data_IF_466813693510
#
_entry.id   IF_466813693510
#
_cell.length_a   1.000
_cell.length_b   1.000
_cell.length_c   1.000
_cell.angle_alpha   90.00
_cell.angle_beta   90.00
_cell.angle_gamma   90.00
#
_symmetry.space_group_name_H-M   'P 1'
#
loop_
_entity.id
_entity.type
_entity.pdbx_description
1 polymer ?
#
# COMPACT_ATOMS: atom_id res chain seq x y z
N UNK A 1 13.17 11.55 27.03
CA UNK A 1 11.77 11.66 27.36
C UNK A 1 11.12 10.66 26.56
N UNK A 2 10.15 10.09 27.21
CA UNK A 2 9.41 8.74 26.96
C UNK A 2 8.03 9.39 26.08
N UNK A 3 8.13 9.33 24.87
CA UNK A 3 6.21 9.82 24.12
C UNK A 3 6.01 7.95 24.12
N UNK A 4 4.90 8.34 25.40
CA UNK A 4 4.04 7.54 25.25
C UNK A 4 2.80 7.90 24.43
N UNK A 5 3.03 6.96 23.17
CA UNK A 5 2.04 6.99 22.55
C UNK A 5 1.00 6.79 22.77
N UNK A 6 -0.48 7.30 22.90
CA UNK A 6 -1.72 7.30 23.75
C UNK A 6 -2.55 5.99 22.79
N UNK A 7 -2.70 4.63 23.34
CA UNK A 7 -3.47 4.17 22.43
C UNK A 7 -4.85 4.48 22.69
N UNK A 8 -5.65 4.50 21.36
CA UNK A 8 -6.94 5.20 21.22
C UNK A 8 -7.70 3.79 22.28
N UNK A 9 -8.11 4.54 23.29
CA UNK A 9 -9.20 3.52 24.03
C UNK A 9 -10.61 4.02 23.73
N UNK A 10 -11.22 3.33 22.84
CA UNK A 10 -12.83 3.19 22.36
C UNK A 10 -13.38 1.66 23.17
N UNK A 11 -13.47 1.56 24.00
CA UNK A 11 -13.92 0.50 24.73
C UNK A 11 -15.34 0.26 25.01
N UNK A 12 -16.06 -0.29 23.51
CA UNK A 12 -16.65 -1.80 23.94
C UNK A 12 -16.54 -2.94 23.57
N UNK A 13 -16.79 -3.61 25.09
CA UNK A 13 -16.43 -4.91 24.87
C UNK A 13 -17.99 -5.89 24.51
N UNK A 14 -17.69 -6.54 23.46
CA UNK A 14 -18.96 -7.17 22.99
C UNK A 14 -18.12 -8.89 22.92
N UNK A 15 -18.78 -9.23 24.13
CA UNK A 15 -18.50 -11.03 24.17
C UNK A 15 -18.91 -11.63 22.64
N UNK A 16 -18.40 -12.16 22.00
CA UNK A 16 -18.88 -13.48 20.92
C UNK A 16 -18.27 -14.85 21.10
N UNK A 17 -19.51 -15.58 21.32
CA UNK A 17 -19.00 -16.90 21.65
C UNK A 17 -18.34 -17.36 20.00
N UNK A 18 -17.62 -18.66 20.07
CA UNK A 18 -16.56 -19.31 18.84
C UNK A 18 -17.32 -19.92 18.41
N UNK A 19 -17.28 -19.66 16.71
CA UNK A 19 -18.02 -20.50 16.00
C UNK A 19 -17.18 -20.58 14.93
N UNK A 20 -16.34 -21.39 14.35
CA UNK A 20 -15.99 -21.53 13.13
C UNK A 20 -16.42 -21.81 12.14
N UNK A 21 -16.47 -21.20 11.14
CA UNK A 21 -17.21 -21.73 10.11
C UNK A 21 -16.11 -22.10 8.78
N UNK A 22 -15.71 -23.21 8.34
CA UNK A 22 -15.43 -23.84 7.44
C UNK A 22 -15.95 -22.95 6.08
N UNK A 23 -15.04 -22.48 5.72
CA UNK A 23 -14.85 -21.75 4.40
C UNK A 23 -14.87 -22.74 3.19
N UNK A 24 -16.05 -22.68 2.22
CA UNK A 24 -16.35 -23.69 1.17
C UNK A 24 -16.33 -22.64 0.13
N UNK A 25 -14.88 -23.09 -0.70
CA UNK A 25 -14.14 -22.62 -1.89
C UNK A 25 -14.63 -22.63 -3.09
N UNK A 26 -15.78 -23.15 -3.09
CA UNK A 26 -16.72 -23.16 -4.57
C UNK A 26 -17.34 -21.61 -5.01
N UNK A 27 -17.88 -21.31 -4.14
CA UNK A 27 -18.67 -19.66 -4.45
C UNK A 27 -18.14 -18.49 -4.84
N UNK A 28 -16.78 -18.34 -4.42
CA UNK A 28 -16.24 -16.94 -4.71
C UNK A 28 -15.80 -17.09 -6.33
N UNK A 29 -15.58 -18.23 -7.03
CA UNK A 29 -14.99 -18.39 -8.49
C UNK A 29 -15.84 -17.91 -9.14
N UNK A 30 -17.15 -17.86 -9.19
CA UNK A 30 -18.06 -17.96 -10.39
C UNK A 30 -18.48 -16.01 -10.20
N UNK A 31 -18.50 -15.43 -9.15
CA UNK A 31 -19.03 -13.66 -8.74
C UNK A 31 -17.98 -12.92 -9.46
N UNK A 32 -16.55 -13.43 -9.72
CA UNK A 32 -15.79 -12.04 -9.86
C UNK A 32 -14.72 -12.03 -11.08
N UNK A 33 -15.84 -12.54 -11.67
CA UNK A 33 -15.80 -12.52 -13.45
C UNK A 33 -15.46 -10.52 -13.68
N UNK A 34 -14.94 -9.77 -12.52
CA UNK A 34 -14.61 -8.36 -13.68
C UNK A 34 -13.51 -8.59 -14.22
N UNK A 35 -13.73 -8.40 -15.49
CA UNK A 35 -12.73 -8.07 -16.70
C UNK A 35 -11.69 -7.54 -16.35
N UNK A 36 -10.24 -8.41 -16.22
CA UNK A 36 -9.36 -7.21 -16.66
C UNK A 36 -9.11 -6.53 -17.58
N UNK A 37 -8.82 -5.42 -17.69
CA UNK A 37 -7.78 -4.64 -18.86
C UNK A 37 -6.86 -5.78 -19.32
N UNK A 38 -7.47 -6.31 -21.14
CA UNK A 38 -6.88 -6.97 -20.93
C UNK A 38 -5.56 -7.00 -21.14
N UNK A 39 -4.87 -7.85 -20.58
CA UNK A 39 -2.94 -7.67 -20.94
C UNK A 39 -3.01 -8.21 -22.45
N UNK A 40 -2.51 -7.64 -23.24
CA UNK A 40 -2.24 -7.74 -24.87
C UNK A 40 -1.30 -8.43 -24.10
N UNK A 41 -0.89 -9.88 -24.38
CA UNK A 41 0.11 -10.80 -24.68
C UNK A 41 1.45 -10.32 -25.39
N UNK A 42 1.73 -9.43 -25.17
CA UNK A 42 3.00 -9.14 -25.59
C UNK A 42 3.94 -9.14 -24.49
N UNK A 43 4.75 -10.38 -24.20
CA UNK A 43 5.17 -11.15 -23.17
C UNK A 43 6.15 -10.29 -22.69
N UNK A 44 6.32 -9.78 -21.70
CA UNK A 44 7.92 -9.65 -20.98
C UNK A 44 8.59 -11.20 -20.43
N UNK A 45 9.14 -11.73 -21.30
CA UNK A 45 9.95 -12.91 -21.08
C UNK A 45 10.62 -13.27 -19.94
N UNK A 46 10.64 -12.31 -18.92
CA UNK A 46 11.37 -12.31 -17.80
C UNK A 46 10.41 -11.43 -16.49
N UNK A 47 9.38 -11.81 -16.59
CA UNK A 47 8.18 -11.43 -15.95
C UNK A 47 8.31 -12.24 -14.93
N UNK A 48 7.32 -11.12 -13.48
CA UNK A 48 7.14 -11.79 -12.35
C UNK A 48 6.19 -13.19 -12.14
N UNK A 49 5.27 -12.84 -13.35
CA UNK A 49 4.08 -13.84 -13.36
C UNK A 49 4.68 -14.93 -13.88
N UNK A 50 5.70 -14.78 -14.70
CA UNK A 50 6.17 -16.22 -15.42
C UNK A 50 6.96 -17.16 -14.00
N UNK A 51 7.85 -16.49 -13.35
CA UNK A 51 8.21 -16.70 -12.58
C UNK A 51 7.86 -17.56 -11.24
N UNK A 52 6.70 -16.84 -11.03
CA UNK A 52 5.64 -17.53 -9.97
C UNK A 52 4.78 -18.59 -10.47
N UNK A 53 4.57 -18.86 -12.01
CA UNK A 53 3.86 -19.33 -12.26
C UNK A 53 4.71 -21.15 -12.36
N UNK A 54 6.22 -20.82 -12.59
CA UNK A 54 6.87 -21.82 -12.26
C UNK A 54 7.16 -21.93 -11.23
N UNK A 55 6.95 -21.54 -10.07
CA UNK A 55 7.53 -21.48 -8.65
C UNK A 55 6.47 -22.17 -7.71
N UNK A 56 7.31 -23.80 -7.33
CA UNK A 56 6.32 -24.71 -6.79
C UNK A 56 5.31 -24.16 -5.57
N UNK A 57 5.93 -23.10 -4.72
CA UNK A 57 5.39 -22.31 -3.69
C UNK A 57 4.54 -21.18 -4.02
N UNK A 58 4.84 -20.58 -4.67
CA UNK A 58 4.70 -18.71 -5.13
C UNK A 58 3.05 -19.20 -5.70
N UNK A 59 3.17 -20.08 -6.94
CA UNK A 59 1.84 -20.21 -7.74
C UNK A 59 0.92 -20.63 -6.96
N UNK A 60 0.94 -21.16 -5.41
CA UNK A 60 0.21 -21.47 -5.03
C UNK A 60 -0.53 -20.05 -4.01
N UNK A 61 0.60 -19.18 -3.80
CA UNK A 61 0.32 -18.16 -3.23
C UNK A 61 -0.56 -16.70 -3.81
N UNK A 62 0.37 -16.75 -5.18
CA UNK A 62 -0.34 -15.07 -6.14
C UNK A 62 -1.46 -15.92 -6.49
N UNK A 63 -2.30 -14.70 -6.40
CA UNK A 63 -3.72 -14.87 -7.41
C UNK A 63 -3.73 -13.53 -7.77
N UNK A 64 -3.04 -13.42 -9.26
CA UNK A 64 -3.18 -11.75 -9.79
C UNK A 64 -5.33 -11.45 -10.48
N UNK A 65 -6.04 -12.21 -10.23
CA UNK A 65 -7.25 -12.13 -10.49
C UNK A 65 -8.32 -10.97 -9.32
N UNK A 66 -7.28 -10.86 -8.07
CA UNK A 66 -7.54 -10.40 -7.18
C UNK A 66 -7.89 -8.86 -7.62
N UNK A 67 -8.38 -8.04 -7.35
CA UNK A 67 -9.08 -7.10 -7.54
C UNK A 67 -8.13 -5.87 -6.97
N UNK A 68 -7.57 -5.48 -7.54
CA UNK A 68 -6.22 -4.24 -7.19
C UNK A 68 -6.43 -3.11 -6.71
N UNK A 69 -7.76 -2.09 -7.56
CA UNK A 69 -8.16 -0.97 -7.02
C UNK A 69 -9.45 -0.66 -6.96
N UNK A 70 -9.82 -0.08 -6.06
CA UNK A 70 -11.41 0.18 -5.52
C UNK A 70 -12.42 1.74 -6.66
N UNK A 71 -12.75 1.43 -7.13
CA UNK A 71 -13.42 2.08 -7.84
C UNK A 71 -14.89 1.93 -8.44
N UNK A 72 -15.94 3.14 -8.86
CA UNK A 72 -16.88 2.96 -8.88
C UNK A 72 -17.76 2.21 -9.74
N UNK A 73 -17.23 1.01 -10.41
CA UNK A 73 -18.11 -0.17 -10.55
C UNK A 73 -17.74 -1.28 -9.58
N UNK A 74 -17.08 -1.01 -8.50
CA UNK A 74 -17.18 -1.86 -7.53
C UNK A 74 -18.44 -1.59 -6.69
N UNK A 75 -18.98 -0.49 -6.67
CA UNK A 75 -20.32 0.05 -6.03
C UNK A 75 -21.13 -0.85 -6.27
N UNK A 76 -21.53 -1.90 -5.97
CA UNK A 76 -22.97 -3.17 -6.40
C UNK A 76 -23.51 -3.41 -5.02
N UNK A 77 -24.61 -3.67 -5.22
CA UNK A 77 -25.14 -3.96 -3.79
C UNK A 77 -24.65 -5.38 -3.17
N UNK A 78 -24.55 -6.38 -4.46
CA UNK A 78 -24.03 -7.35 -3.73
C UNK A 78 -22.33 -7.45 -3.61
N UNK A 79 -21.76 -6.35 -3.53
CA UNK A 79 -20.57 -5.86 -3.23
C UNK A 79 -20.58 -4.90 -1.48
N UNK A 80 -21.31 -4.05 -1.49
CA UNK A 80 -21.93 -3.62 -0.07
C UNK A 80 -22.40 -5.05 0.62
N UNK A 81 -22.92 -5.52 0.19
CA UNK A 81 -23.34 -6.73 1.47
C UNK A 81 -22.62 -7.52 1.88
N UNK A 82 -21.32 -7.86 0.85
CA UNK A 82 -19.94 -8.69 1.56
C UNK A 82 -19.14 -7.64 2.18
N UNK A 83 -18.62 -6.18 1.65
CA UNK A 83 -17.66 -5.53 2.27
C UNK A 83 -18.34 -4.86 3.51
N UNK A 84 -19.45 -4.77 3.62
CA UNK A 84 -20.09 -4.31 5.12
C UNK A 84 -19.99 -5.37 6.41
N UNK A 85 -19.66 -5.91 5.92
CA UNK A 85 -19.85 -7.31 6.91
C UNK A 85 -18.20 -7.70 7.38
N UNK A 86 -17.59 -6.94 6.92
CA UNK A 86 -16.30 -6.51 7.61
C UNK A 86 -15.61 -5.81 7.82
N UNK A 87 -14.74 -5.60 8.86
CA UNK A 87 -14.12 -4.10 9.45
C UNK A 87 -13.04 -3.41 8.72
N UNK A 88 -12.77 -2.51 8.55
CA UNK A 88 -12.00 -1.62 7.85
C UNK A 88 -10.31 -2.22 8.82
N UNK A 89 -9.07 -2.35 7.95
CA UNK A 89 -9.23 -2.01 5.99
C UNK A 89 -9.95 -2.94 5.32
N UNK A 90 -10.29 -3.99 5.35
CA UNK A 90 -10.88 -5.23 4.72
C UNK A 90 -12.50 -5.42 4.63
N UNK A 91 -13.16 -4.42 4.87
CA UNK A 91 -14.43 -3.96 4.21
C UNK A 91 -14.82 -2.68 4.89
N UNK A 92 -16.32 -2.63 4.76
CA UNK A 92 -16.89 -1.31 5.03
C UNK A 92 -17.91 -0.92 6.15
N UNK A 93 -17.75 -2.50 6.81
CA UNK A 93 -18.24 -2.68 8.01
C UNK A 93 -18.04 -1.01 8.92
N UNK A 94 -19.53 -0.36 9.67
CA UNK A 94 -19.43 0.43 10.17
C UNK A 94 -19.20 1.90 9.72
N UNK A 95 -19.08 1.79 8.17
CA UNK A 95 -18.60 3.16 7.56
C UNK A 95 -20.14 3.51 7.19
N UNK A 96 -20.23 4.86 6.68
CA UNK A 96 -21.44 5.07 6.37
C UNK A 96 -21.60 5.19 4.93
N UNK A 97 -22.59 4.35 4.09
CA UNK A 97 -22.78 3.87 3.26
C UNK A 97 -22.39 5.27 1.69
N UNK A 98 -23.45 6.08 2.28
CA UNK A 98 -23.44 7.19 1.41
C UNK A 98 -21.73 8.35 1.36
N UNK A 99 -21.25 8.24 2.38
CA UNK A 99 -19.63 8.39 2.43
C UNK A 99 -19.18 7.60 1.14
N UNK A 100 -18.95 6.37 1.68
CA UNK A 100 -18.16 5.18 0.63
C UNK A 100 -18.46 5.91 -0.68
N UNK A 101 -20.00 5.35 -1.32
CA UNK A 101 -20.43 5.61 -2.47
C UNK A 101 -20.34 7.28 -2.98
N UNK A 102 -19.89 7.96 -2.48
CA UNK A 102 -19.98 9.48 -2.93
C UNK A 102 -17.96 9.64 -3.25
N UNK A 103 -17.51 8.88 -2.42
CA UNK A 103 -16.26 9.07 -2.81
C UNK A 103 -16.02 8.37 -4.09
N UNK A 104 -16.56 6.94 -4.16
CA UNK A 104 -16.28 5.96 -5.14
C UNK A 104 -16.91 6.38 -6.14
N UNK A 105 -17.88 6.87 -6.56
CA UNK A 105 -19.07 7.58 -7.44
C UNK A 105 -17.41 8.60 -8.81
N UNK A 106 -16.39 9.32 -7.87
CA UNK A 106 -15.51 9.78 -8.58
C UNK A 106 -14.56 9.54 -8.83
N UNK A 107 -14.15 8.27 -8.70
CA UNK A 107 -13.42 6.76 -9.32
C UNK A 107 -13.63 6.50 -10.49
N UNK A 108 -14.15 7.06 -11.86
CA UNK A 108 -14.28 6.86 -12.51
C UNK A 108 -13.53 5.18 -13.63
N UNK A 109 -14.11 4.92 -14.63
CA UNK A 109 -13.50 3.83 -15.33
C UNK A 109 -12.35 4.08 -15.94
N UNK A 110 -12.14 5.36 -16.84
CA UNK A 110 -11.05 6.08 -17.62
C UNK A 110 -9.78 5.97 -16.64
N UNK A 111 -9.92 6.60 -15.36
CA UNK A 111 -8.57 7.04 -14.66
C UNK A 111 -8.57 5.98 -13.39
N UNK A 112 -9.08 4.76 -12.91
CA UNK A 112 -9.42 4.56 -12.14
C UNK A 112 -8.91 2.50 -12.37
N UNK A 113 -9.59 2.23 -13.22
CA UNK A 113 -9.23 0.62 -14.12
C UNK A 113 -7.94 0.10 -13.79
N UNK A 114 -6.70 1.17 -14.15
CA UNK A 114 -5.43 0.28 -14.18
C UNK A 114 -4.94 1.06 -13.47
N UNK A 115 -3.50 0.71 -12.51
CA UNK A 115 -2.44 1.44 -12.30
C UNK A 115 -1.61 2.42 -13.05
N UNK A 116 -1.47 1.63 -14.74
CA UNK A 116 -0.89 2.77 -15.54
C UNK A 116 -1.21 2.05 -16.61
N UNK A 117 -0.90 2.59 -18.17
CA UNK A 117 -0.83 2.42 -19.10
C UNK A 117 0.04 1.56 -19.56
N UNK A 118 0.38 0.45 -20.43
CA UNK A 118 1.28 -0.29 -21.27
C UNK A 118 2.11 0.51 -22.39
N UNK A 119 2.93 1.13 -22.22
CA UNK A 119 3.58 1.86 -23.30
C UNK A 119 3.91 0.82 -24.73
N UNK A 120 3.15 -0.12 -25.59
CA UNK A 120 3.59 -0.79 -26.61
C UNK A 120 3.70 -2.63 -25.78
N UNK A 121 3.57 -3.24 -26.84
CA UNK A 121 3.04 -4.97 -25.80
C UNK A 121 4.38 -5.71 -25.82
N UNK A 122 5.45 -5.28 -26.01
CA UNK A 122 6.82 -5.99 -25.77
C UNK A 122 7.85 -5.24 -24.46
N UNK A 123 7.55 -4.37 -24.24
CA UNK A 123 8.25 -3.84 -23.07
C UNK A 123 7.89 -4.01 -21.76
N UNK A 124 8.68 -5.11 -21.12
CA UNK A 124 8.82 -4.98 -19.65
C UNK A 124 8.61 -3.65 -18.65
N UNK A 125 8.09 -3.60 -17.85
CA UNK A 125 7.15 -2.52 -17.08
C UNK A 125 8.26 -2.89 -15.59
N UNK A 126 9.12 -2.11 -15.88
CA UNK A 126 9.99 -2.05 -14.01
C UNK A 126 9.82 -1.37 -12.86
N UNK A 127 9.47 -1.77 -12.18
CA UNK A 127 9.02 -0.77 -10.77
C UNK A 127 9.87 -1.19 -9.91
N UNK A 128 10.67 0.52 -9.36
CA UNK A 128 10.97 0.14 -7.70
C UNK A 128 10.16 0.46 -6.92
N UNK A 129 9.90 0.35 -5.36
CA UNK A 129 9.25 0.54 -4.34
C UNK A 129 10.73 0.45 -3.11
N UNK A 130 10.13 2.02 -2.98
CA UNK A 130 11.15 2.40 -2.10
C UNK A 130 10.85 2.42 -0.65
N UNK A 131 11.19 1.72 0.18
CA UNK A 131 10.68 2.12 1.98
C UNK A 131 11.37 2.98 2.48
N UNK A 132 12.14 3.44 3.49
CA UNK A 132 12.27 4.34 4.65
C UNK A 132 13.77 3.74 5.40
N UNK A 133 14.04 2.60 5.19
CA UNK A 133 15.03 1.69 6.18
C UNK A 133 16.34 2.33 5.70
N UNK A 134 16.93 2.60 7.46
CA UNK A 134 18.37 2.68 7.04
C UNK A 134 19.38 2.21 6.37
N UNK A 135 19.24 0.98 5.73
CA UNK A 135 20.44 0.35 5.04
C UNK A 135 20.42 1.27 3.44
N UNK A 136 19.29 2.19 3.37
CA UNK A 136 19.50 3.41 2.26
C UNK A 136 20.52 4.37 2.35
N UNK A 137 20.88 4.34 3.95
CA UNK A 137 22.08 5.81 3.54
C UNK A 137 23.13 5.29 3.49
N UNK A 138 23.93 6.16 2.58
CA UNK A 138 25.06 5.79 1.58
C UNK A 138 25.07 4.54 0.77
N UNK A 139 23.96 4.30 0.33
CA UNK A 139 23.92 3.16 -0.52
C UNK A 139 23.76 3.47 -2.37
N UNK A 140 24.56 5.09 -2.54
CA UNK A 140 24.69 5.44 -3.78
C UNK A 140 23.72 4.44 -4.67
N UNK A 141 22.36 4.16 -4.83
CA UNK A 141 21.21 3.53 -5.27
C UNK A 141 20.24 4.75 -6.24
N UNK A 142 20.26 5.81 -5.55
CA UNK A 142 19.36 6.93 -6.86
C UNK A 142 19.48 6.40 -7.83
N UNK A 143 20.53 6.90 -8.91
CA UNK A 143 20.53 6.50 -9.91
C UNK A 143 19.71 5.09 -10.39
N UNK A 144 20.14 3.67 -9.84
CA UNK A 144 19.45 3.02 -10.11
C UNK A 144 17.91 2.99 -10.03
N UNK A 145 17.63 3.28 -8.66
CA UNK A 145 16.28 3.42 -8.50
C UNK A 145 15.57 4.44 -9.46
N UNK A 146 16.11 5.84 -9.78
CA UNK A 146 15.32 6.41 -11.11
C UNK A 146 15.32 6.03 -12.21
N UNK A 147 16.18 4.65 -12.45
CA UNK A 147 15.87 4.27 -14.10
C UNK A 147 14.98 3.43 -14.17
N UNK A 148 14.15 3.05 -12.88
CA UNK A 148 12.82 2.13 -13.24
C UNK A 148 12.19 2.91 -13.89
N UNK A 149 10.81 2.49 -14.65
CA UNK A 149 9.75 2.86 -15.21
C UNK A 149 8.76 3.49 -13.97
N UNK A 150 8.27 2.90 -13.04
CA UNK A 150 8.16 3.40 -12.04
C UNK A 150 8.35 3.07 -10.81
N UNK A 151 8.20 4.21 -9.66
CA UNK A 151 8.79 4.24 -8.01
C UNK A 151 7.45 4.89 -7.42
N UNK A 152 7.59 3.89 -6.59
CA UNK A 152 6.93 3.76 -5.58
C UNK A 152 7.40 4.20 -4.26
N UNK A 153 6.54 4.95 -3.73
CA UNK A 153 7.59 5.87 -2.22
C UNK A 153 6.04 5.55 -1.19
N UNK A 154 6.52 5.91 0.30
CA UNK A 154 5.69 5.64 1.26
C UNK A 154 5.74 6.54 2.44
N UNK A 155 4.75 7.00 3.01
CA UNK A 155 5.37 7.20 4.57
C UNK A 155 5.57 8.86 4.31
N UNK A 156 6.77 8.72 5.60
CA UNK A 156 7.79 10.12 5.51
C UNK A 156 8.65 9.60 4.76
N UNK A 157 8.69 9.59 3.06
CA UNK A 157 10.09 9.52 2.00
C UNK A 157 10.75 11.25 2.03
N UNK A 158 11.82 10.75 2.97
CA UNK A 158 12.69 11.74 2.47
C UNK A 158 13.60 11.83 1.67
N UNK A 159 13.24 12.70 0.79
CA UNK A 159 14.10 12.72 -0.68
C UNK A 159 15.58 14.09 -0.40
N UNK A 160 14.96 14.93 -0.28
CA UNK A 160 15.89 16.48 -0.52
C UNK A 160 17.26 15.94 0.56
N UNK A 161 18.42 15.76 -0.09
CA UNK A 161 19.65 15.78 0.91
C UNK A 161 19.93 14.25 0.61
N UNK A 162 19.45 13.61 0.08
CA UNK A 162 19.56 12.03 0.08
C UNK A 162 19.43 11.95 -1.47
N UNK A 163 19.05 11.87 -2.43
CA UNK A 163 19.08 12.03 -3.95
C UNK A 163 19.90 10.93 -4.43
N UNK A 164 21.24 11.21 -3.80
CA UNK A 164 22.20 10.20 -4.48
C UNK A 164 21.83 8.47 -3.96
N UNK A 165 21.18 8.50 -2.87
CA UNK A 165 20.94 7.07 -2.17
C UNK A 165 19.25 6.84 -2.15
N UNK A 166 18.39 7.13 -2.36
CA UNK A 166 16.90 7.32 -3.02
C UNK A 166 16.11 7.42 -3.93
N UNK A 167 17.18 8.08 -4.82
CA UNK A 167 16.93 9.12 -6.37
C UNK A 167 15.40 10.06 -6.11
N UNK A 168 15.05 10.61 -6.88
CA UNK A 168 14.20 11.34 -6.76
C UNK A 168 12.79 11.36 -7.85
N UNK A 169 12.72 10.59 -8.56
CA UNK A 169 11.43 9.97 -9.46
C UNK A 169 10.47 9.63 -8.27
N UNK A 170 9.46 9.62 -8.73
CA UNK A 170 8.21 9.35 -7.41
C UNK A 170 6.80 9.32 -8.54
N UNK A 171 6.54 7.99 -8.53
CA UNK A 171 5.21 8.06 -9.70
C UNK A 171 4.14 7.69 -9.05
N UNK A 172 4.36 7.01 -7.91
CA UNK A 172 3.29 6.43 -6.59
C UNK A 172 3.81 6.57 -5.84
N UNK A 173 2.60 7.27 -4.54
CA UNK A 173 3.00 7.52 -2.89
C UNK A 173 1.89 7.14 -2.13
N UNK A 174 2.11 6.10 -1.31
CA UNK A 174 1.38 5.23 -0.53
C UNK A 174 0.97 5.85 0.65
N UNK A 175 0.43 5.12 1.08
CA UNK A 175 -0.18 6.06 2.57
C UNK A 175 -1.93 5.68 3.06
N UNK A 176 -1.78 5.63 4.23
CA UNK A 176 -3.33 6.20 4.87
C UNK A 176 -3.20 7.54 5.03
N UNK A 177 -4.70 8.09 5.37
CA UNK A 177 -4.62 9.46 5.47
C UNK A 177 -3.77 9.54 7.18
N UNK A 178 -4.21 9.07 7.70
CA UNK A 178 -3.28 8.93 9.38
C UNK A 178 -1.40 8.56 9.43
N UNK A 179 -1.12 7.42 8.24
CA UNK A 179 0.73 7.58 8.35
C UNK A 179 0.87 8.81 7.70
N UNK A 180 -0.06 9.61 6.34
CA UNK A 180 0.42 10.94 5.72
C UNK A 180 0.64 12.02 6.98
N UNK A 181 -0.15 11.88 7.94
CA UNK A 181 -0.56 13.22 8.81
C UNK A 181 0.79 12.62 9.53
N UNK A 182 1.28 11.73 10.38
CA UNK A 182 1.80 11.42 11.15
C UNK A 182 3.32 11.38 10.48
N UNK A 183 3.53 11.26 9.45
CA UNK A 183 4.95 11.39 8.50
C UNK A 183 5.25 12.87 8.74
N UNK A 184 4.27 13.65 8.45
CA UNK A 184 4.64 15.11 8.08
C UNK A 184 4.90 15.95 10.07
N UNK A 185 4.33 15.23 11.17
CA UNK A 185 4.71 15.65 12.07
C UNK A 185 6.34 15.41 12.62
N UNK A 186 6.09 13.74 12.45
CA UNK A 186 7.28 13.20 12.89
C UNK A 186 8.35 13.31 12.46
N UNK A 187 8.17 13.35 10.85
CA UNK A 187 9.93 13.20 10.28
C UNK A 187 10.09 15.12 9.70
N UNK A 188 9.24 15.99 10.00
CA UNK A 188 9.52 17.44 9.91
C UNK A 188 11.00 17.99 10.02
N UNK A 189 11.47 17.34 11.00
CA UNK A 189 12.78 17.77 12.10
C UNK A 189 14.18 16.79 10.69
N UNK A 190 13.55 15.95 9.99
CA UNK A 190 14.38 15.10 9.02
C UNK A 190 14.44 15.63 8.03
N UNK A 191 13.24 16.84 7.10
CA UNK A 191 13.08 17.19 5.95
C UNK A 191 11.64 17.00 5.61
N UNK A 192 11.12 16.05 6.25
CA UNK A 192 9.77 15.46 5.48
C UNK A 192 8.65 17.25 5.83
N UNK A 193 8.75 18.08 5.30
CA UNK A 193 7.84 18.79 5.63
C UNK A 193 6.74 18.73 4.49
N UNK A 194 6.16 18.17 3.45
CA UNK A 194 5.48 18.24 2.39
C UNK A 194 5.25 16.58 2.07
N UNK A 195 4.32 16.36 1.51
CA UNK A 195 4.19 15.54 0.73
C UNK A 195 4.69 15.34 -0.69
N UNK A 196 5.06 14.29 -1.16
CA UNK A 196 5.50 14.33 -2.65
C UNK A 196 4.26 15.04 -3.79
N UNK A 197 4.94 15.53 -4.56
CA UNK A 197 3.86 16.50 -5.57
C UNK A 197 4.31 16.21 -6.69
N UNK A 198 3.39 16.44 -8.06
CA UNK A 198 4.28 16.32 -9.23
C UNK A 198 2.84 16.33 -10.26
N UNK A 199 3.19 16.08 -11.39
CA UNK A 199 2.03 16.36 -12.56
C UNK A 199 2.07 14.70 -12.85
N UNK A 200 2.65 13.50 -12.85
CA UNK A 200 2.41 12.49 -13.23
C UNK A 200 2.48 11.38 -12.30
N UNK A 201 2.75 12.35 -10.91
CA UNK A 201 1.97 11.57 -9.58
C UNK A 201 1.01 10.83 -9.03
N UNK A 202 0.77 9.61 -8.76
CA UNK A 202 -0.19 9.08 -8.22
C UNK A 202 -0.72 9.03 -7.22
N UNK A 203 -1.44 8.75 -5.98
CA UNK A 203 -1.75 8.64 -4.79
C UNK A 203 -2.07 7.73 -4.52
N UNK A 204 -1.67 6.65 -3.70
CA UNK A 204 -2.66 5.46 -3.14
C UNK A 204 -2.93 5.44 -2.03
N UNK A 205 -4.09 5.78 -1.90
CA UNK A 205 -4.61 5.55 -0.70
C UNK A 205 -5.12 3.97 -0.06
N UNK A 206 -4.83 3.67 1.20
CA UNK A 206 -4.94 2.51 2.07
C UNK A 206 -6.02 2.67 2.77
N UNK A 207 -7.85 2.00 1.86
CA UNK A 207 -8.81 2.86 3.22
C UNK A 207 -9.18 1.85 4.78
N UNK A 208 -7.82 2.57 5.41
CA UNK A 208 -7.96 2.14 6.39
C UNK A 208 -8.70 2.61 8.01
N UNK A 209 -9.75 3.55 7.61
CA UNK A 209 -11.10 4.32 8.22
C UNK A 209 -11.64 5.09 7.05
N UNK A 210 -12.48 5.74 7.61
CA UNK A 210 -13.26 6.76 6.90
C UNK A 210 -12.96 7.77 6.28
N UNK A 211 -12.13 7.97 7.31
CA UNK A 211 -11.12 10.03 6.88
C UNK A 211 -10.42 9.49 5.53
N UNK A 212 -10.46 8.03 4.95
CA UNK A 212 -9.60 7.93 3.81
C UNK A 212 -10.25 8.16 2.54
N UNK A 213 -11.81 8.01 2.35
CA UNK A 213 -13.05 7.70 1.75
C UNK A 213 -13.02 9.59 1.52
N UNK A 214 -12.91 9.95 2.54
CA UNK A 214 -13.42 11.51 3.07
C UNK A 214 -12.59 12.20 2.47
N UNK A 215 -11.33 12.43 2.74
CA UNK A 215 -10.07 12.89 2.65
C UNK A 215 -9.83 12.56 0.61
N UNK A 216 -10.28 11.30 0.14
CA UNK A 216 -9.65 11.11 -1.46
C UNK A 216 -10.95 12.24 -1.90
N UNK A 217 -12.06 12.15 -1.74
CA UNK A 217 -13.58 12.78 -2.47
C UNK A 217 -12.95 14.17 -2.29
N UNK A 218 -12.29 14.69 -0.91
CA UNK A 218 -12.83 16.08 -1.00
C UNK A 218 -11.11 16.63 -1.59
N UNK A 219 -10.26 15.89 -2.02
CA UNK A 219 -9.06 16.01 -2.77
C UNK A 219 -9.28 15.71 -4.51
N UNK A 220 -10.32 15.17 -4.77
CA UNK A 220 -10.83 15.10 -5.85
C UNK A 220 -11.69 16.08 -6.67
N UNK A 221 -12.03 16.70 -5.43
CA UNK A 221 -13.49 17.59 -5.85
C UNK A 221 -12.57 19.05 -5.51
N UNK A 222 -11.56 18.96 -5.00
CA UNK A 222 -10.44 20.11 -4.52
C UNK A 222 -11.37 21.26 -3.55
N UNK A 223 -12.13 20.69 -2.42
CA UNK A 223 -12.70 21.55 -1.36
C UNK A 223 -12.18 21.04 0.17
N UNK A 224 -12.54 21.71 0.82
CA UNK A 224 -12.08 21.10 2.08
C UNK A 224 -12.64 20.25 2.77
N UNK A 225 -11.88 19.28 3.75
CA UNK A 225 -12.63 18.17 4.55
C UNK A 225 -14.15 18.77 5.05
N UNK A 226 -15.13 18.32 5.03
CA UNK A 226 -16.23 18.80 5.40
C UNK A 226 -17.04 18.15 6.77
N UNK A 227 -16.17 16.92 7.38
CA UNK A 227 -16.68 16.37 8.27
C UNK A 227 -15.26 15.40 9.24
N UNK A 228 -15.15 15.64 10.48
CA UNK A 228 -14.55 13.96 11.00
C UNK A 228 -13.32 14.58 11.70
N UNK A 229 -12.11 13.42 11.73
CA UNK A 229 -11.12 13.62 12.33
C UNK A 229 -10.71 14.76 11.58
N UNK A 230 -10.31 14.67 10.25
CA UNK A 230 -9.51 15.99 9.30
C UNK A 230 -10.50 16.96 9.25
N UNK A 231 -11.63 17.14 9.59
CA UNK A 231 -12.50 18.67 9.52
C UNK A 231 -11.72 20.32 9.01
N UNK A 232 -12.07 20.72 8.15
CA UNK A 232 -11.34 21.87 7.69
C UNK A 232 -10.03 21.73 7.07
N UNK A 233 -9.43 20.79 6.75
CA UNK A 233 -8.14 19.87 6.09
C UNK A 233 -8.12 20.72 4.71
N UNK A 234 -7.37 21.46 4.51
CA UNK A 234 -7.30 21.49 2.28
C UNK A 234 -6.54 20.46 1.61
N UNK A 235 -7.42 19.81 1.21
CA UNK A 235 -6.40 18.57 0.79
C UNK A 235 -5.45 18.64 -0.38
N UNK A 236 -5.37 20.52 -1.18
CA UNK A 236 -4.47 20.55 -1.55
C UNK A 236 -3.23 21.30 -1.69
N UNK A 237 -2.72 21.14 0.08
CA UNK A 237 -1.71 21.15 1.03
C UNK A 237 -1.18 19.88 0.40
N UNK A 238 -1.61 18.68 0.71
CA UNK A 238 -1.15 17.52 0.31
C UNK A 238 -1.21 17.59 -0.80
N UNK A 239 -2.13 17.05 -2.06
CA UNK A 239 -1.94 16.58 -3.20
C UNK A 239 -1.69 17.77 -4.59
N UNK A 240 -1.56 18.96 -3.89
CA UNK A 240 -1.22 20.38 -4.89
C UNK A 240 -2.31 20.75 -5.64
N UNK A 241 -2.77 21.82 -6.26
CA UNK A 241 -3.67 22.91 -6.56
C UNK A 241 -4.16 22.55 -7.51
N UNK A 242 -4.50 21.25 -8.31
CA UNK A 242 -5.34 20.90 -9.71
C UNK A 242 -5.39 19.79 -9.37
N UNK A 243 -6.77 19.16 -9.27
CA UNK A 243 -7.62 18.06 -8.37
C UNK A 243 -8.01 17.38 -9.47
N UNK A 244 -7.86 16.31 -10.09
CA UNK A 244 -7.83 15.36 -10.78
C UNK A 244 -8.30 13.73 -10.61
N UNK A 245 -9.64 13.28 -10.68
CA UNK A 245 -9.94 11.93 -10.15
C UNK A 245 -8.39 11.27 -10.58
N UNK A 246 -8.18 11.23 -11.77
CA UNK A 246 -6.58 10.39 -12.66
C UNK A 246 -5.07 10.23 -11.50
N UNK A 247 -5.51 11.71 -10.77
CA UNK A 247 -3.54 11.42 -9.47
C UNK A 247 -4.56 10.40 -8.20
N UNK A 248 -5.68 9.80 -8.02
CA UNK A 248 -5.94 9.37 -7.31
C UNK A 248 -6.47 7.53 -7.47
N UNK A 249 -5.90 6.94 -6.75
CA UNK A 249 -6.08 5.03 -6.77
C UNK A 249 -6.40 4.93 -5.08
N UNK A 250 -6.85 4.11 -5.07
CA UNK A 250 -7.81 3.46 -3.59
C UNK A 250 -7.15 1.85 -3.80
N UNK A 251 -6.60 1.38 -2.89
CA UNK A 251 -6.65 0.06 -3.26
C UNK A 251 -7.91 -0.84 -2.54
N UNK A 252 -8.10 -1.88 -2.82
CA UNK A 252 -9.23 -2.85 -2.37
C UNK A 252 -9.29 -3.22 -1.73
N UNK A 253 -10.62 -3.38 -0.74
CA UNK A 253 -10.47 -4.18 0.42
C UNK A 253 -9.91 -5.94 0.35
N UNK A 254 -10.57 -6.01 -0.70
CA UNK A 254 -10.29 -7.96 -1.04
C UNK A 254 -8.97 -8.07 -1.28
N UNK A 255 -8.24 -7.10 -1.94
CA UNK A 255 -6.47 -7.18 -1.87
C UNK A 255 -6.00 -7.01 -0.70
N UNK A 256 -6.19 -6.13 0.27
CA UNK A 256 -5.48 -6.01 1.59
C UNK A 256 -5.87 -7.28 2.48
N UNK A 257 -7.17 -8.04 1.86
CA UNK A 257 -7.73 -9.02 2.91
C UNK A 257 -6.81 -10.05 2.48
N UNK A 258 -6.70 -9.95 0.83
CA UNK A 258 -5.94 -11.01 0.02
C UNK A 258 -4.04 -10.70 0.72
N UNK A 259 -3.75 -10.28 0.86
CA UNK A 259 -2.28 -9.70 1.11
C UNK A 259 -2.05 -10.40 2.33
N UNK A 260 -2.79 -9.89 2.99
CA UNK A 260 -2.69 -10.46 4.92
C UNK A 260 -2.99 -11.59 5.02
N UNK A 261 -4.06 -12.32 4.55
CA UNK A 261 -4.01 -13.89 4.54
C UNK A 261 -3.26 -14.97 3.70
N UNK A 262 -2.72 -14.41 2.82
CA UNK A 262 -1.92 -15.37 1.75
C UNK A 262 -0.12 -14.87 1.73
N UNK A 263 -0.32 -13.77 1.88
CA UNK A 263 1.47 -13.62 2.27
C UNK A 263 2.13 -13.36 3.44
N UNK A 264 1.02 -12.50 4.43
CA UNK A 264 1.18 -11.86 5.76
C UNK A 264 0.15 -12.46 6.86
N UNK A 265 0.33 -13.30 6.94
CA UNK A 265 -1.10 -14.15 7.97
C UNK A 265 0.32 -14.18 9.40
N UNK A 266 -0.23 -13.40 10.04
CA UNK A 266 0.64 -13.42 11.53
C UNK A 266 -0.01 -14.20 12.61
N UNK A 267 1.02 -14.51 13.44
CA UNK A 267 0.68 -15.11 14.44
C UNK A 267 -0.30 -14.03 15.62
N UNK A 268 -0.18 -12.73 15.47
CA UNK A 268 -0.52 -11.41 16.36
C UNK A 268 -1.77 -11.83 15.98
N UNK A 269 -2.53 -12.44 14.27
CA UNK A 269 -3.95 -12.31 14.16
C UNK A 269 -4.69 -13.38 15.67
N UNK A 270 -4.21 -14.59 16.43
CA UNK A 270 -4.42 -15.05 17.35
C UNK A 270 -4.30 -14.66 18.88
N UNK A 271 -3.80 -13.46 18.92
CA UNK A 271 -3.61 -12.75 20.19
C UNK A 271 -4.56 -11.37 20.47
N UNK A 272 -4.54 -10.62 21.21
CA UNK A 272 -5.52 -9.59 21.85
C UNK A 272 -5.14 -8.30 20.84
N UNK A 273 -4.32 -8.29 20.03
CA UNK A 273 -4.08 -7.31 19.43
C UNK A 273 -3.93 -7.42 17.83
N UNK A 274 -4.80 -8.83 17.55
CA UNK A 274 -5.63 -9.10 16.12
C UNK A 274 -6.39 -8.00 15.22
N UNK A 275 -6.98 -7.07 15.98
CA UNK A 275 -7.86 -6.35 15.46
C UNK A 275 -6.78 -4.87 15.37
N UNK A 276 -5.31 -4.78 16.05
CA UNK A 276 -4.93 -3.95 15.61
C UNK A 276 -3.81 -4.46 13.78
N UNK A 277 -3.69 -5.51 13.52
CA UNK A 277 -2.87 -6.55 13.17
C UNK A 277 -3.04 -6.37 11.36
N UNK A 278 -1.93 -5.06 10.61
CA UNK A 278 -2.36 -5.16 9.00
C UNK A 278 -0.97 -5.05 8.30
N UNK A 279 -0.67 -5.60 7.27
CA UNK A 279 0.68 -5.74 6.54
C UNK A 279 1.01 -4.00 6.82
N UNK A 280 2.21 -4.05 6.56
CA UNK A 280 3.20 -2.21 6.90
C UNK A 280 2.83 -1.39 5.48
N UNK A 281 2.70 -0.69 5.91
CA UNK A 281 2.34 0.20 4.10
C UNK A 281 4.03 0.02 3.11
N UNK A 282 4.62 -0.35 3.64
CA UNK A 282 6.11 -0.72 2.76
C UNK A 282 5.39 -2.28 2.22
N UNK A 283 4.69 -3.04 2.98
CA UNK A 283 4.39 -4.55 2.46
C UNK A 283 3.08 -4.39 1.56
N UNK A 284 2.10 -3.62 1.79
CA UNK A 284 1.47 -3.30 0.73
C UNK A 284 1.84 -2.66 -0.32
N UNK A 285 2.58 -1.58 -0.65
CA UNK A 285 3.17 -0.80 -1.66
C UNK A 285 3.92 -1.73 -2.27
N UNK A 286 4.57 -2.63 -1.80
CA UNK A 286 5.51 -3.66 -2.12
C UNK A 286 4.41 -5.40 -3.35
N UNK A 287 3.72 -5.58 -2.32
CA UNK A 287 2.51 -6.57 -2.52
C UNK A 287 1.72 -5.78 -4.00
N UNK A 288 1.31 -4.55 -3.75
CA UNK A 288 0.96 -3.29 -5.20
C UNK A 288 1.52 -3.74 -6.37
N UNK A 289 3.12 -3.31 -6.05
CA UNK A 289 3.93 -3.59 -7.21
C UNK A 289 3.82 -4.94 -7.71
N UNK A 290 3.93 -5.68 -7.12
CA UNK A 290 3.96 -7.09 -7.59
C UNK A 290 2.67 -7.99 -8.55
N UNK A 291 1.33 -6.75 -7.95
CA UNK A 291 0.41 -7.56 -8.90
C UNK A 291 0.44 -6.43 -10.04
N UNK A 292 1.07 -5.44 -10.15
CA UNK A 292 0.83 -4.66 -11.75
C UNK A 292 1.77 -4.70 -12.48
N UNK A 293 2.91 -4.56 -12.24
CA UNK A 293 4.60 -4.47 -12.53
C UNK A 293 5.23 -5.93 -13.43
N UNK A 294 6.14 -5.80 -14.24
CA UNK A 294 6.59 -7.15 -14.79
C UNK A 294 7.66 -7.53 -14.04
N UNK A 295 8.58 -6.20 -13.04
CA UNK A 295 9.98 -6.43 -12.41
C UNK A 295 10.03 -5.86 -11.57
N UNK A 296 10.08 -6.33 -10.12
CA UNK A 296 9.81 -5.16 -9.02
C UNK A 296 11.01 -5.34 -8.06
N UNK A 297 11.93 -4.47 -8.06
CA UNK A 297 13.02 -3.97 -7.48
C UNK A 297 12.44 -3.17 -5.70
N UNK A 298 13.12 -3.34 -4.60
CA UNK A 298 12.64 -3.69 -3.43
C UNK A 298 14.05 -2.51 -2.69
N UNK A 299 14.23 -1.47 -1.92
CA UNK A 299 14.65 -0.90 -1.85
C UNK A 299 14.33 -0.29 -0.84
N UNK A 300 15.32 -0.10 0.64
CA UNK A 300 14.83 0.02 1.84
C UNK A 300 14.31 -0.93 2.69
N UNK A 301 13.94 -1.73 2.31
CA UNK A 301 13.21 -3.14 3.01
C UNK A 301 13.84 -3.62 4.20
N UNK A 302 13.13 -4.22 5.24
CA UNK A 302 13.90 -4.76 6.36
C UNK A 302 14.83 -5.99 5.87
N UNK A 303 16.07 -6.09 5.96
CA UNK A 303 17.05 -7.37 6.02
C UNK A 303 16.97 -8.07 6.95
N UNK A 304 17.88 -9.28 7.50
CA UNK A 304 18.50 -10.05 8.47
C UNK A 304 19.60 -9.24 9.28
N UNK A 305 20.30 -8.44 8.62
CA UNK A 305 21.12 -7.22 9.06
C UNK A 305 20.31 -6.06 9.44
N UNK A 306 19.28 -5.65 9.76
CA UNK A 306 18.45 -4.55 9.81
C UNK A 306 19.45 -3.69 11.64
N UNK A 307 19.85 -3.77 12.13
CA UNK A 307 19.92 -3.83 13.41
C UNK A 307 21.64 -3.13 13.29
N UNK A 308 22.26 -3.26 12.27
CA UNK A 308 23.54 -2.96 11.71
C UNK A 308 23.13 -0.98 11.45
N UNK A 309 21.85 -0.86 10.99
CA UNK A 309 21.26 0.34 10.06
C UNK A 309 20.77 1.12 11.47
N UNK A 310 20.48 2.17 10.93
CA UNK A 310 19.05 3.13 11.62
C UNK A 310 17.61 2.33 11.24
N UNK A 311 16.71 2.78 11.88
CA UNK A 311 15.39 3.07 11.59
C UNK A 311 15.22 3.29 10.11
N UNK A 312 15.51 4.66 9.90
CA UNK A 312 15.37 5.17 8.61
C UNK A 312 16.83 6.09 7.98
N UNK A 313 16.63 5.97 7.03
CA UNK A 313 17.79 6.74 6.17
C UNK A 313 18.47 7.94 6.52
N UNK A 314 17.37 8.51 7.19
CA UNK A 314 17.69 10.50 7.23
C UNK A 314 17.57 10.43 8.48
N UNK A 315 17.87 9.43 9.38
CA UNK A 315 17.98 9.96 10.87
C UNK A 315 19.87 9.89 11.01
N UNK A 316 20.23 11.21 11.75
CA UNK A 316 21.61 11.61 11.92
C UNK A 316 22.35 10.91 12.85
N UNK A 317 21.47 10.40 13.61
CA UNK A 317 22.27 9.53 15.00
C UNK A 317 21.35 8.39 14.43
N UNK A 318 21.86 7.19 15.01
CA UNK A 318 21.08 5.54 14.71
C UNK A 318 20.34 5.42 15.99
N UNK A 319 18.98 5.47 15.45
CA UNK A 319 17.79 5.04 15.58
C UNK A 319 17.50 3.35 15.64
N UNK A 320 17.32 2.22 16.58
CA UNK A 320 17.18 1.04 16.77
C UNK A 320 15.39 1.09 15.88
N UNK A 321 15.46 -0.10 15.10
CA UNK A 321 14.40 -0.15 14.60
C UNK A 321 13.41 -0.88 15.78
N UNK A 322 12.41 -0.44 16.23
CA UNK A 322 11.45 -1.02 17.24
C UNK A 322 10.00 -1.80 16.31
N UNK A 323 9.68 -2.38 17.46
CA UNK A 323 8.61 -3.39 16.57
C UNK A 323 7.46 -3.03 17.20
N UNK A 324 6.37 -2.93 16.59
CA UNK A 324 5.05 -2.27 17.27
C UNK A 324 4.31 -3.45 16.42
N UNK A 325 3.59 -3.66 17.85
CA UNK A 325 2.11 -4.87 17.55
C UNK A 325 1.06 -5.12 16.45
N UNK A 326 0.85 -3.69 15.62
CA UNK A 326 -0.04 -3.57 14.27
C UNK A 326 0.87 -4.14 13.52
N UNK A 327 2.20 -4.49 13.46
CA UNK A 327 2.80 -4.94 12.41
C UNK A 327 3.91 -6.12 12.36
N UNK A 328 4.36 -7.08 11.09
CA UNK A 328 5.09 -8.12 11.77
C UNK A 328 6.18 -8.14 11.18
N UNK A 329 6.63 -7.10 11.16
CA UNK A 329 8.15 -6.92 10.38
C UNK A 329 8.64 -8.04 10.15
N UNK A 330 8.87 -8.94 11.10
CA UNK A 330 10.01 -9.90 10.72
C UNK A 330 9.51 -11.09 9.70
N UNK A 331 8.41 -11.37 9.88
CA UNK A 331 7.61 -11.98 9.02
C UNK A 331 7.72 -11.20 7.30
N UNK A 332 7.35 -10.08 7.89
CA UNK A 332 7.43 -9.42 6.18
C UNK A 332 9.59 -9.90 5.63
N UNK A 333 9.87 -9.58 6.60
CA UNK A 333 11.52 -9.61 6.54
C UNK A 333 12.03 -10.91 5.39
N UNK A 334 11.15 -11.95 6.04
CA UNK A 334 11.24 -13.51 5.69
C UNK A 334 10.55 -13.48 4.54
N UNK A 335 9.60 -13.10 4.11
CA UNK A 335 8.79 -12.82 3.00
C UNK A 335 9.66 -12.34 2.34
N UNK A 336 10.20 -11.18 2.18
CA UNK A 336 10.80 -10.37 1.27
C UNK A 336 12.16 -11.50 0.29
N UNK A 337 13.13 -11.84 1.22
CA UNK A 337 14.11 -12.74 1.55
C UNK A 337 13.56 -13.84 0.89
N UNK A 338 12.55 -14.51 1.12
CA UNK A 338 11.81 -16.06 0.09
C UNK A 338 11.68 -15.46 -1.13
N UNK A 339 10.79 -14.40 -1.52
CA UNK A 339 10.65 -14.01 -2.83
C UNK A 339 12.05 -13.23 -3.91
N UNK A 340 13.19 -12.78 -2.81
CA UNK A 340 14.59 -12.55 -3.72
C UNK A 340 14.86 -13.81 -3.89
N UNK A 341 14.77 -14.74 -3.26
CA UNK A 341 15.94 -16.09 -3.66
C UNK A 341 15.18 -16.54 -4.30
N UNK A 342 14.28 -16.77 -4.11
CA UNK A 342 13.50 -17.35 -5.57
C UNK A 342 13.06 -16.71 -7.14
N UNK A 343 13.93 -15.14 -7.15
CA UNK A 343 14.30 -14.68 -8.10
C UNK A 343 13.09 -13.81 -8.65
N UNK A 344 11.82 -13.58 -7.50
CA UNK A 344 10.43 -12.98 -8.25
C UNK A 344 10.99 -11.55 -8.00
N UNK A 345 11.61 -11.15 -6.91
CA UNK A 345 11.76 -9.49 -6.73
C UNK A 345 13.15 -9.40 -6.34
N UNK A 346 14.41 -8.53 -6.52
CA UNK A 346 15.68 -8.16 -6.69
C UNK A 346 15.32 -6.96 -5.37
N UNK A 347 14.98 -7.25 -4.05
CA UNK A 347 15.41 -6.63 -2.95
C UNK A 347 17.35 -6.54 -2.84
N UNK A 348 17.31 -5.28 -2.10
CA UNK A 348 18.26 -4.56 -2.24
C UNK A 348 19.10 -4.91 -0.88
N UNK A 349 20.41 -5.46 -0.77
CA UNK A 349 20.99 -6.57 0.67
C UNK A 349 22.26 -4.97 0.19
N UNK A 350 22.78 -5.24 1.64
CA UNK A 350 24.70 -4.72 1.67
C UNK A 350 25.11 -5.72 2.47
#
# INVERSE_FOLDING_TARGET
MTFQVRAWSGSQLFHMDGKVFPFRNRELAETLRVQRPSKVPGTCPTSLQLRVKNDSYFKTIFNFEVPLLLWNSHLTENNWDTLSKRPVPYGWKDLPREDVASALKLLNDSANKAMFERQGPQKCIRCAVVGNGGILNGSKKGKEIDGHDYVFRLNGAVIKGFEKDVGTKTSFYGFTVNTMKNSLISYQEHGFTETPKGKDLHYIFIPSDLRDYVMLRSGILGVKVPSGYDEGDKPSEYFGPKPSPKKFKMLHPDFLLYTRDRFLKSDILNTEYASLYMPSTGGLMLLTALHSCDQVSAYGFITPDYNRYSDHYYERQKVPLEFYANHDMLMEMQLWGRLHDRGIIKLYKR
#
